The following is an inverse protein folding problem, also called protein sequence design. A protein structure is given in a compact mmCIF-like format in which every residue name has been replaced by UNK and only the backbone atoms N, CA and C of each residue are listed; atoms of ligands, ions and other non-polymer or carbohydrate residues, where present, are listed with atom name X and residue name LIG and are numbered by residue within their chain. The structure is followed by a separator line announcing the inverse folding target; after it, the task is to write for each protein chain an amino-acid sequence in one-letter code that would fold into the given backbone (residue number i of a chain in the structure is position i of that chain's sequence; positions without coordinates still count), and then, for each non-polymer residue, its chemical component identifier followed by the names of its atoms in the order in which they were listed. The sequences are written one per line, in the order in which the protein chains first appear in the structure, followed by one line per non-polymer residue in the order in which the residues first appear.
data_IF_941780378177
#
_entry.id   IF_941780378177
#
_cell.length_a   1.000
_cell.length_b   1.000
_cell.length_c   1.000
_cell.angle_alpha   90.00
_cell.angle_beta   90.00
_cell.angle_gamma   90.00
#
_symmetry.space_group_name_H-M   'P 1'
#
loop_
_entity.id
_entity.type
_entity.pdbx_description
1 polymer ?
#
# COMPACT_ATOMS: atom_id res chain seq x y z
N UNK A 1 31.45 45.16 -41.98
CA UNK A 1 31.84 44.90 -41.05
C UNK A 1 30.33 45.09 -40.12
N UNK A 2 30.16 43.81 -39.59
CA UNK A 2 29.79 43.70 -38.23
C UNK A 2 29.74 42.60 -37.59
N UNK A 3 30.77 42.88 -36.63
CA UNK A 3 31.14 42.71 -35.10
C UNK A 3 30.28 42.72 -33.88
N UNK A 4 29.78 41.70 -33.52
CA UNK A 4 29.00 41.83 -32.13
C UNK A 4 27.94 40.78 -31.96
N UNK A 5 28.21 39.54 -31.48
CA UNK A 5 27.61 38.82 -30.80
C UNK A 5 27.71 37.23 -30.23
N UNK A 6 29.07 36.85 -30.35
CA UNK A 6 29.25 35.35 -29.37
C UNK A 6 30.12 35.52 -27.85
N UNK A 7 29.26 34.55 -27.09
CA UNK A 7 30.05 34.66 -25.83
C UNK A 7 27.99 34.76 -25.19
N UNK A 8 27.92 33.96 -24.19
CA UNK A 8 28.67 32.73 -23.40
C UNK A 8 27.36 31.41 -23.35
N UNK A 9 28.18 30.46 -23.65
CA UNK A 9 27.46 29.22 -22.89
C UNK A 9 26.99 29.21 -21.20
N UNK A 10 25.43 29.94 -21.00
CA UNK A 10 25.41 29.09 -20.44
C UNK A 10 25.07 28.08 -19.54
N UNK A 11 25.79 27.51 -18.02
CA UNK A 11 25.55 26.61 -17.15
C UNK A 11 24.81 25.84 -17.31
N UNK A 12 23.98 24.25 -16.54
CA UNK A 12 22.81 23.52 -16.78
C UNK A 12 21.96 24.15 -15.29
N UNK A 13 21.02 24.57 -15.35
CA UNK A 13 20.21 24.97 -14.12
C UNK A 13 20.20 23.40 -13.37
N UNK A 14 20.18 23.75 -12.08
CA UNK A 14 20.38 22.48 -10.90
C UNK A 14 18.97 21.52 -11.02
N UNK A 15 18.13 21.66 -11.78
CA UNK A 15 16.73 21.60 -11.96
C UNK A 15 16.52 20.03 -12.74
N UNK A 16 16.80 18.62 -12.39
CA UNK A 16 15.76 18.18 -13.14
C UNK A 16 14.13 17.22 -12.22
N UNK A 17 13.36 18.59 -12.09
CA UNK A 17 11.73 18.43 -12.16
C UNK A 17 11.39 17.19 -12.51
N UNK A 18 10.94 16.42 -12.59
CA UNK A 18 10.04 15.64 -12.78
C UNK A 18 8.85 16.07 -13.45
N UNK A 19 8.45 15.34 -14.87
CA UNK A 19 7.52 15.93 -15.66
C UNK A 19 6.25 15.72 -14.40
N UNK A 20 5.34 16.83 -14.48
CA UNK A 20 3.94 17.56 -13.88
C UNK A 20 4.31 17.34 -12.45
N UNK A 21 5.99 18.15 -12.01
CA UNK A 21 5.81 18.32 -10.67
C UNK A 21 6.19 20.05 -10.78
N UNK A 22 4.77 20.62 -9.71
CA UNK A 22 5.07 22.30 -9.44
C UNK A 22 5.73 22.80 -8.27
N UNK A 23 6.57 23.51 -8.48
CA UNK A 23 6.54 24.20 -7.16
C UNK A 23 4.94 24.76 -6.52
N UNK A 24 5.03 24.98 -5.55
CA UNK A 24 3.25 25.47 -4.60
C UNK A 24 3.87 26.60 -3.80
N UNK A 25 5.37 26.24 -2.86
CA UNK A 25 5.47 27.29 -1.84
C UNK A 25 7.21 27.16 -1.81
N UNK A 26 8.12 28.51 -1.97
CA UNK A 26 9.31 28.13 -1.90
C UNK A 26 10.04 28.94 -0.55
N UNK A 27 11.01 28.57 0.28
CA UNK A 27 11.42 29.21 1.45
C UNK A 27 12.77 29.44 1.48
N UNK A 28 13.36 30.60 0.54
CA UNK A 28 14.53 31.07 0.85
C UNK A 28 15.28 30.98 2.10
N UNK A 29 16.88 31.15 2.00
CA UNK A 29 17.05 31.30 3.82
C UNK A 29 16.94 30.33 4.63
N UNK A 30 16.41 29.18 4.76
CA UNK A 30 15.66 27.51 6.00
C UNK A 30 17.20 26.80 5.68
N UNK A 31 17.31 26.92 7.19
CA UNK A 31 18.52 26.42 7.58
C UNK A 31 18.33 25.05 7.93
N UNK A 32 18.74 23.96 7.12
CA UNK A 32 18.57 22.59 7.64
C UNK A 32 19.56 22.04 9.06
N UNK A 33 18.92 21.66 10.17
CA UNK A 33 20.15 21.05 10.61
C UNK A 33 20.54 19.68 10.13
N UNK A 34 21.71 19.56 10.38
CA UNK A 34 22.58 18.45 10.37
C UNK A 34 21.91 17.43 11.26
N UNK A 35 22.54 16.48 11.53
CA UNK A 35 22.18 15.55 12.75
C UNK A 35 23.29 15.54 13.68
N UNK A 36 22.85 14.86 14.68
CA UNK A 36 23.16 14.84 16.01
C UNK A 36 24.48 15.77 16.45
N UNK A 37 24.59 17.03 16.61
CA UNK A 37 26.07 18.15 16.32
C UNK A 37 26.41 18.50 15.16
N UNK A 38 26.26 18.11 14.02
CA UNK A 38 26.09 18.88 12.82
C UNK A 38 25.68 20.39 12.90
N UNK A 39 26.22 21.58 12.88
CA UNK A 39 25.27 22.95 12.63
C UNK A 39 24.85 23.08 11.64
N UNK A 40 24.01 24.11 11.20
CA UNK A 40 22.72 24.22 10.47
C UNK A 40 23.14 24.18 8.50
N UNK A 41 22.68 23.73 7.60
CA UNK A 41 23.30 24.47 6.17
C UNK A 41 22.36 25.03 5.75
N UNK A 42 22.38 26.55 5.17
CA UNK A 42 21.87 27.23 4.47
C UNK A 42 21.17 27.03 3.35
N UNK A 43 20.03 27.28 2.83
CA UNK A 43 19.20 26.86 1.67
C UNK A 43 17.84 26.76 1.43
N UNK A 44 16.82 26.47 0.46
CA UNK A 44 16.35 26.70 0.14
C UNK A 44 15.08 25.56 0.08
N UNK A 45 14.22 25.82 0.97
CA UNK A 45 13.34 24.63 1.25
C UNK A 45 11.67 24.85 0.75
N UNK A 46 11.56 23.89 -1.11
CA UNK A 46 10.84 23.98 -1.60
C UNK A 46 9.65 22.92 -0.83
N UNK A 47 8.47 23.22 -1.24
CA UNK A 47 6.75 22.68 -1.37
C UNK A 47 6.46 22.27 -2.33
N UNK A 48 6.22 21.13 -3.36
CA UNK A 48 6.01 20.56 -4.59
C UNK A 48 4.56 20.18 -4.39
N UNK A 49 3.63 20.02 -5.49
CA UNK A 49 2.86 19.07 -5.48
C UNK A 49 3.03 17.78 -5.25
N UNK A 50 4.27 16.96 -5.11
CA UNK A 50 4.80 15.66 -4.55
C UNK A 50 5.44 15.48 -3.55
N UNK A 51 6.26 16.20 -3.15
CA UNK A 51 7.20 16.33 -2.28
C UNK A 51 7.43 17.37 -1.51
N UNK A 52 8.25 17.70 -0.45
CA UNK A 52 9.27 18.33 0.16
C UNK A 52 10.30 18.19 -0.50
N UNK A 53 10.94 19.65 -0.77
CA UNK A 53 12.77 19.33 -0.85
C UNK A 53 13.62 19.93 -0.04
N UNK A 54 14.83 20.42 -0.27
CA UNK A 54 15.81 21.56 0.70
C UNK A 54 17.11 21.15 -0.72
N UNK A 55 16.77 22.48 -1.14
CA UNK A 55 18.25 22.61 -1.85
C UNK A 55 19.33 23.66 -1.38
N UNK A 56 20.71 22.66 -0.31
CA UNK A 56 21.86 23.58 0.30
C UNK A 56 22.24 24.58 -0.61
N UNK A 57 21.88 25.93 -0.14
CA UNK A 57 22.59 27.13 -0.79
C UNK A 57 24.09 26.83 -0.84
N UNK A 58 24.76 26.95 -2.01
CA UNK A 58 26.04 26.57 -2.36
C UNK A 58 27.04 27.65 -1.51
N UNK A 59 27.52 27.30 -0.50
CA UNK A 59 28.96 28.20 0.13
C UNK A 59 29.81 27.90 -1.06
N UNK A 60 30.61 28.55 -1.38
CA UNK A 60 31.50 28.53 -2.47
C UNK A 60 32.81 27.93 -1.92
N UNK A 61 33.21 27.05 -3.15
CA UNK A 61 33.97 25.91 -3.37
C UNK A 61 33.95 24.36 -2.24
N UNK A 62 33.15 23.80 -2.62
CA UNK A 62 33.21 22.38 -2.68
C UNK A 62 32.12 21.39 -3.50
N UNK A 63 32.23 20.80 -4.78
CA UNK A 63 31.45 20.03 -5.19
C UNK A 63 31.28 18.90 -4.55
N UNK A 64 30.68 18.75 -3.56
CA UNK A 64 29.95 17.91 -2.46
C UNK A 64 28.43 17.35 -3.32
N UNK A 65 28.81 16.25 -3.84
CA UNK A 65 27.24 15.44 -4.17
C UNK A 65 26.46 15.06 -3.17
N UNK A 66 25.55 16.14 -2.74
CA UNK A 66 24.43 15.93 -2.51
C UNK A 66 23.15 16.35 -3.00
N UNK A 67 22.47 15.02 -3.75
CA UNK A 67 21.33 15.33 -4.71
C UNK A 67 20.32 15.67 -3.48
N UNK A 68 19.04 16.44 -4.34
CA UNK A 68 17.83 17.11 -3.85
C UNK A 68 16.97 16.00 -3.25
N UNK A 69 16.97 16.12 -1.60
CA UNK A 69 16.30 15.07 -0.51
C UNK A 69 14.79 15.56 -0.92
N UNK A 70 14.05 14.60 -1.67
CA UNK A 70 13.11 14.42 -1.98
C UNK A 70 11.93 13.33 -0.42
N UNK A 71 10.75 13.93 -0.18
CA UNK A 71 10.20 13.82 0.63
C UNK A 71 8.91 13.28 0.59
N UNK A 72 8.12 12.25 0.75
CA UNK A 72 6.91 12.37 0.24
C UNK A 72 6.06 12.45 2.12
N UNK A 73 5.03 13.27 2.15
CA UNK A 73 4.36 14.04 2.82
C UNK A 73 4.59 13.20 4.74
N UNK A 74 4.15 14.15 5.01
CA UNK A 74 4.83 13.20 6.67
C UNK A 74 3.07 13.16 7.18
N UNK A 75 3.63 12.09 8.35
CA UNK A 75 2.44 11.88 9.12
C UNK A 75 2.67 12.42 10.91
N UNK A 76 1.68 13.24 10.73
CA UNK A 76 2.00 13.74 12.13
C UNK A 76 1.78 12.80 13.76
N UNK A 77 3.28 13.48 14.44
CA UNK A 77 3.03 12.45 15.56
C UNK A 77 3.97 14.14 16.66
N UNK A 78 3.74 14.02 17.80
CA UNK A 78 4.10 14.39 19.14
C UNK A 78 5.23 13.49 19.55
N UNK A 79 6.38 14.65 20.40
CA UNK A 79 6.59 15.53 21.37
C UNK A 79 8.02 15.78 21.44
N UNK A 80 8.28 16.75 22.29
CA UNK A 80 8.48 17.58 22.98
C UNK A 80 8.33 18.97 23.54
N UNK A 81 7.79 19.63 24.52
CA UNK A 81 7.51 20.78 24.76
C UNK A 81 6.60 22.03 24.26
N UNK A 82 5.38 21.54 23.59
CA UNK A 82 4.06 21.99 23.43
C UNK A 82 4.35 22.24 21.38
N UNK A 83 4.53 21.70 20.85
CA UNK A 83 4.59 21.45 19.51
C UNK A 83 3.47 21.83 18.70
N UNK A 84 3.03 22.93 18.09
CA UNK A 84 1.86 22.83 17.29
C UNK A 84 1.64 21.69 16.12
N UNK A 85 0.91 20.60 15.82
CA UNK A 85 0.88 20.08 14.98
C UNK A 85 0.71 20.82 13.41
N UNK A 86 1.23 20.82 12.32
CA UNK A 86 0.74 21.73 11.45
C UNK A 86 0.02 20.65 10.35
N UNK A 87 -1.63 20.26 10.09
CA UNK A 87 -1.94 20.04 9.17
C UNK A 87 -1.84 20.55 7.52
N UNK A 88 -1.97 19.90 6.84
CA UNK A 88 -2.75 20.61 5.69
C UNK A 88 -3.47 21.74 5.94
N UNK A 89 -4.61 21.69 6.55
CA UNK A 89 -5.60 22.74 6.79
C UNK A 89 -5.57 23.90 8.20
N UNK A 90 -3.70 24.04 8.80
CA UNK A 90 -3.91 24.05 9.45
C UNK A 90 -3.51 25.65 8.84
N UNK A 91 -4.06 26.31 9.23
CA UNK A 91 -3.48 28.54 8.92
C UNK A 91 -2.38 28.61 10.21
N UNK A 92 -0.95 29.23 9.63
CA UNK A 92 -0.54 29.69 10.68
C UNK A 92 -0.42 31.10 10.74
N UNK A 93 -0.60 31.64 11.96
CA UNK A 93 -0.83 33.60 12.53
C UNK A 93 0.68 33.99 12.10
N UNK A 94 1.82 33.01 12.20
CA UNK A 94 3.19 33.47 12.81
C UNK A 94 4.23 32.29 12.06
N UNK A 95 5.55 32.34 11.54
CA UNK A 95 6.23 31.82 11.12
C UNK A 95 7.10 30.95 11.96
N UNK A 96 6.72 29.49 12.37
CA UNK A 96 7.56 29.00 13.67
C UNK A 96 8.82 29.24 13.47
N UNK A 97 10.11 29.38 14.79
CA UNK A 97 10.99 29.47 14.51
C UNK A 97 11.98 28.26 14.08
N UNK A 98 11.46 27.30 14.35
CA UNK A 98 11.66 26.13 13.57
C UNK A 98 10.32 24.82 13.28
N UNK A 99 10.83 24.26 12.52
CA UNK A 99 9.81 23.23 11.85
C UNK A 99 10.52 21.82 11.81
N UNK A 100 9.75 20.56 12.25
CA UNK A 100 10.43 19.26 12.21
C UNK A 100 9.34 18.33 11.42
N UNK A 101 9.87 17.96 10.66
CA UNK A 101 9.35 17.29 9.94
C UNK A 101 9.47 15.57 10.07
N UNK A 102 8.69 14.83 10.64
CA UNK A 102 8.77 13.61 10.82
C UNK A 102 8.38 12.78 9.78
N UNK A 103 9.31 11.95 8.64
CA UNK A 103 9.27 11.33 7.67
C UNK A 103 8.75 9.69 8.35
N UNK A 104 8.13 8.93 7.00
CA UNK A 104 7.51 7.73 6.98
C UNK A 104 9.07 6.84 7.21
N UNK A 105 10.06 7.24 6.94
CA UNK A 105 11.22 6.14 6.81
C UNK A 105 12.29 6.73 7.98
N UNK A 106 11.85 7.08 9.25
CA UNK A 106 12.00 7.12 10.49
C UNK A 106 13.15 8.51 10.73
N UNK A 107 13.17 8.98 9.44
CA UNK A 107 14.11 10.39 9.38
C UNK A 107 13.58 11.55 10.32
N UNK A 108 14.15 12.27 11.32
CA UNK A 108 13.43 14.00 11.09
C UNK A 108 14.01 14.73 11.13
N UNK A 109 13.47 15.60 10.19
CA UNK A 109 14.24 17.02 9.24
C UNK A 109 13.90 18.10 10.02
N UNK A 110 14.96 18.95 10.75
CA UNK A 110 14.52 20.05 11.01
C UNK A 110 14.88 21.11 10.56
N UNK A 111 14.29 22.23 10.64
CA UNK A 111 14.24 23.22 9.55
C UNK A 111 14.07 24.64 10.32
N UNK A 112 15.32 25.58 10.70
CA UNK A 112 15.15 26.98 11.37
C UNK A 112 15.08 28.16 10.83
N UNK A 113 14.42 29.29 10.80
CA UNK A 113 14.38 30.35 9.95
C UNK A 113 14.51 31.36 10.77
N UNK A 114 15.55 32.22 10.49
CA UNK A 114 16.25 33.24 10.89
C UNK A 114 15.41 34.96 10.81
N UNK A 115 15.61 35.53 11.82
CA UNK A 115 13.96 36.30 12.20
C UNK A 115 14.03 37.36 11.00
N UNK A 116 12.68 37.90 10.26
CA UNK A 116 12.87 38.70 9.21
C UNK A 116 13.02 38.18 7.47
N UNK A 117 12.97 36.46 7.62
CA UNK A 117 13.26 36.08 6.46
C UNK A 117 12.32 35.45 5.45
N UNK A 118 10.76 35.79 5.81
CA UNK A 118 9.82 35.18 5.03
C UNK A 118 8.66 35.97 5.26
N UNK A 119 8.21 36.21 4.13
CA UNK A 119 6.56 36.65 4.42
C UNK A 119 5.72 35.93 5.31
N UNK A 120 4.74 36.00 5.70
CA UNK A 120 3.56 35.24 6.54
C UNK A 120 2.88 34.41 6.09
N UNK A 121 3.16 34.25 4.32
CA UNK A 121 2.72 33.57 3.96
C UNK A 121 3.01 32.28 2.97
N UNK A 122 4.28 32.46 3.24
CA UNK A 122 5.94 32.13 2.40
C UNK A 122 5.48 29.83 2.57
N UNK A 123 4.89 29.61 3.35
CA UNK A 123 4.77 27.76 4.08
C UNK A 123 3.82 27.96 4.02
N UNK A 124 2.56 27.52 3.28
CA UNK A 124 1.65 26.69 3.35
C UNK A 124 1.64 25.09 3.30
N UNK A 125 1.59 24.36 4.14
CA UNK A 125 2.11 22.87 3.70
C UNK A 125 0.31 22.39 3.18
N UNK A 126 0.20 22.94 1.74
CA UNK A 126 -1.13 22.61 0.81
C UNK A 126 -0.67 21.05 0.41
N UNK A 127 -1.44 20.05 1.64
CA UNK A 127 -1.92 18.77 0.92
C UNK A 127 -2.63 19.16 -0.42
N UNK A 128 -2.49 19.63 -1.02
CA UNK A 128 -3.42 19.36 -2.03
C UNK A 128 -3.85 18.00 -2.43
N UNK A 129 -5.48 17.41 -1.66
CA UNK A 129 -5.68 15.93 -1.43
C UNK A 129 -4.86 15.63 -2.68
N UNK A 130 -4.71 14.32 -3.24
CA UNK A 130 -4.33 13.60 -4.17
C UNK A 130 -5.55 13.11 -5.26
N UNK A 131 -6.33 14.56 -5.72
CA UNK A 131 -7.76 13.89 -6.19
C UNK A 131 -7.42 13.34 -7.56
N UNK A 132 -5.84 13.12 -8.47
CA UNK A 132 -5.99 12.58 -9.43
C UNK A 132 -4.76 12.44 -9.42
N UNK A 133 -4.01 10.86 -8.71
CA UNK A 133 -2.87 10.00 -9.26
C UNK A 133 -4.35 9.49 -10.80
N UNK A 134 -3.98 9.85 -12.18
CA UNK A 134 -4.11 9.27 -13.15
C UNK A 134 -2.74 8.29 -12.68
N UNK A 135 -2.84 7.19 -13.54
CA UNK A 135 -1.55 6.49 -13.52
C UNK A 135 -1.19 6.91 -14.85
N UNK A 136 -0.43 7.44 -14.90
CA UNK A 136 0.68 7.83 -15.95
C UNK A 136 1.69 7.61 -15.42
N UNK A 137 2.26 5.93 -15.54
CA UNK A 137 3.51 5.36 -15.54
C UNK A 137 2.99 4.19 -16.60
N UNK A 138 3.24 4.35 -17.43
CA UNK A 138 3.14 3.18 -18.45
C UNK A 138 5.22 3.33 -18.73
N UNK A 139 5.12 2.41 -18.22
CA UNK A 139 6.74 1.60 -18.88
C UNK A 139 6.70 0.90 -19.75
N UNK A 140 7.89 1.64 -20.44
CA UNK A 140 8.27 1.32 -21.73
C UNK A 140 8.56 -0.27 -22.09
N UNK A 141 7.31 -1.29 -22.37
CA UNK A 141 7.71 -2.40 -22.48
C UNK A 141 8.69 -2.75 -24.04
N UNK A 142 9.88 -2.30 -23.69
CA UNK A 142 11.12 -2.63 -24.47
C UNK A 142 12.18 -3.82 -23.98
N UNK A 143 11.86 -4.94 -24.29
CA UNK A 143 13.10 -5.66 -23.59
C UNK A 143 12.14 -7.54 -24.09
N UNK A 144 12.38 -7.42 -25.29
CA UNK A 144 12.58 -9.20 -25.30
C UNK A 144 14.21 -9.98 -24.99
N UNK A 145 13.37 -10.30 -23.73
CA UNK A 145 14.43 -10.89 -22.95
C UNK A 145 13.50 -12.18 -22.42
N UNK A 146 13.86 -13.58 -22.67
CA UNK A 146 13.32 -15.03 -22.18
C UNK A 146 13.40 -14.88 -20.69
N UNK A 147 13.58 -14.04 -19.72
CA UNK A 147 13.48 -14.15 -18.16
C UNK A 147 12.04 -13.71 -18.00
N UNK A 148 11.28 -14.54 -17.04
CA UNK A 148 10.15 -14.61 -16.12
C UNK A 148 9.26 -13.43 -15.87
N UNK A 149 8.23 -12.75 -16.72
CA UNK A 149 7.62 -12.19 -16.44
C UNK A 149 7.15 -11.94 -15.40
N UNK A 150 6.93 -10.39 -15.20
CA UNK A 150 6.22 -10.32 -13.84
C UNK A 150 4.62 -9.98 -13.97
N UNK A 151 3.80 -11.05 -13.34
CA UNK A 151 2.87 -11.24 -13.37
C UNK A 151 1.85 -10.09 -12.62
N UNK A 152 0.69 -9.21 -13.34
CA UNK A 152 -0.01 -8.40 -12.88
C UNK A 152 -1.48 -8.61 -12.35
N UNK A 153 -2.08 -9.99 -12.50
CA UNK A 153 -3.00 -10.51 -12.46
C UNK A 153 -4.34 -10.06 -12.54
N UNK A 154 -4.32 -9.31 -13.56
CA UNK A 154 -5.05 -7.87 -14.02
C UNK A 154 -6.22 -8.68 -15.84
N UNK A 155 -5.22 -9.86 -15.82
CA UNK A 155 -5.99 -10.79 -17.01
C UNK A 155 -6.26 -11.83 -16.55
N UNK A 156 -7.29 -12.80 -17.00
CA UNK A 156 -7.67 -14.54 -17.05
C UNK A 156 -6.41 -15.16 -17.08
N UNK A 157 -6.14 -14.77 -18.39
CA UNK A 157 -4.01 -15.64 -18.80
C UNK A 157 -3.25 -15.36 -17.37
N UNK A 158 -3.34 -14.66 -16.90
CA UNK A 158 -1.93 -14.28 -15.51
C UNK A 158 -2.48 -15.39 -14.44
N UNK A 159 -4.03 -15.53 -14.45
CA UNK A 159 -4.83 -16.11 -13.14
C UNK A 159 -4.02 -17.47 -13.74
N UNK A 160 -4.47 -18.33 -15.15
CA UNK A 160 -3.98 -19.65 -15.57
C UNK A 160 -2.81 -19.59 -15.55
N UNK A 161 -1.83 -18.62 -15.81
CA UNK A 161 -0.44 -19.10 -16.13
C UNK A 161 -0.05 -19.23 -14.61
N UNK A 162 -0.23 -18.38 -13.90
CA UNK A 162 0.29 -18.95 -12.31
C UNK A 162 -0.43 -20.37 -11.57
N UNK A 163 -1.29 -20.62 -12.10
CA UNK A 163 -2.04 -21.76 -11.70
C UNK A 163 -1.80 -23.19 -11.82
N UNK A 164 -1.36 -22.63 -13.13
CA UNK A 164 -0.45 -23.88 -13.87
C UNK A 164 0.87 -24.27 -13.75
N UNK A 165 1.69 -22.88 -13.06
CA UNK A 165 2.99 -22.90 -12.65
C UNK A 165 3.03 -23.53 -11.01
N UNK A 166 1.43 -23.57 -10.83
CA UNK A 166 1.59 -24.05 -9.23
C UNK A 166 1.34 -25.42 -9.11
N UNK A 167 0.59 -26.19 -10.25
CA UNK A 167 0.73 -27.68 -10.40
C UNK A 167 -0.46 -27.59 -9.09
N UNK A 168 -1.81 -26.97 -9.55
CA UNK A 168 -2.71 -27.10 -8.31
C UNK A 168 -4.13 -27.75 -9.17
N UNK A 169 -3.82 -29.26 -9.88
CA UNK A 169 -4.71 -29.72 -9.95
C UNK A 169 -6.15 -30.20 -9.14
N UNK A 170 -6.94 -29.91 -9.84
CA UNK A 170 -8.09 -30.03 -9.00
C UNK A 170 -9.13 -28.48 -8.98
N UNK A 171 -7.51 -27.27 -9.17
CA UNK A 171 -8.44 -26.17 -9.08
C UNK A 171 -8.89 -25.96 -10.46
N UNK A 172 -8.97 -24.55 -10.38
CA UNK A 172 -9.67 -23.22 -11.68
C UNK A 172 -9.81 -22.24 -11.24
N UNK A 173 -9.79 -21.60 -12.18
CA UNK A 173 -10.31 -20.10 -12.70
C UNK A 173 -11.29 -19.68 -13.08
N UNK A 174 -12.20 -19.19 -11.59
CA UNK A 174 -13.43 -18.90 -11.95
C UNK A 174 -13.56 -17.55 -12.33
N UNK A 175 -14.60 -16.61 -13.26
CA UNK A 175 -15.00 -15.45 -13.42
C UNK A 175 -16.10 -14.98 -12.69
N UNK A 176 -16.36 -15.90 -11.75
CA UNK A 176 -17.47 -15.53 -10.96
C UNK A 176 -18.05 -13.86 -10.07
N UNK A 177 -16.73 -13.60 -10.33
CA UNK A 177 -16.44 -12.13 -9.73
C UNK A 177 -16.05 -11.12 -10.53
N UNK A 178 -15.91 -11.13 -12.33
CA UNK A 178 -15.42 -10.92 -13.38
C UNK A 178 -15.97 -9.12 -12.95
N UNK A 179 -17.52 -8.76 -12.73
CA UNK A 179 -18.32 -7.79 -12.74
C UNK A 179 -18.22 -6.96 -11.21
N UNK A 180 -17.19 -8.00 -10.33
CA UNK A 180 -17.10 -7.09 -9.12
C UNK A 180 -18.75 -7.32 -8.14
N UNK A 181 -19.24 -7.99 -8.63
CA UNK A 181 -20.92 -8.11 -8.23
C UNK A 181 -20.82 -9.17 -6.91
N UNK A 182 -19.78 -9.83 -6.79
CA UNK A 182 -19.79 -10.28 -5.77
C UNK A 182 -19.27 -10.15 -4.31
N UNK A 183 -18.07 -9.56 -4.66
CA UNK A 183 -17.35 -8.83 -3.40
C UNK A 183 -16.39 -7.76 -4.65
N UNK A 184 -16.58 -6.52 -4.52
CA UNK A 184 -16.08 -5.32 -4.90
C UNK A 184 -14.44 -4.96 -4.41
N UNK A 185 -14.14 -5.68 -3.06
CA UNK A 185 -12.50 -5.84 -2.54
C UNK A 185 -11.72 -6.81 -3.13
N UNK A 186 -12.75 -7.51 -3.84
CA UNK A 186 -11.88 -9.09 -4.49
C UNK A 186 -11.31 -8.56 -5.72
N UNK A 187 -10.70 -9.44 -6.52
CA UNK A 187 -10.17 -9.37 -7.92
C UNK A 187 -10.93 -10.58 -8.63
N UNK A 188 -10.75 -9.59 -9.95
CA UNK A 188 -12.21 -10.10 -11.18
C UNK A 188 -12.08 -12.00 -11.64
N UNK A 189 -10.95 -12.54 -10.68
CA UNK A 189 -10.83 -13.84 -11.16
C UNK A 189 -10.49 -14.68 -9.85
N UNK A 190 -11.10 -15.67 -9.74
CA UNK A 190 -10.85 -16.10 -7.63
C UNK A 190 -9.77 -17.64 -8.33
N UNK A 191 -9.29 -18.59 -7.94
CA UNK A 191 -8.98 -20.14 -7.61
C UNK A 191 -10.27 -20.73 -6.84
N UNK A 192 -10.54 -21.78 -7.53
CA UNK A 192 -12.07 -22.36 -6.61
C UNK A 192 -11.46 -23.84 -7.34
N UNK A 193 -12.37 -24.86 -6.51
CA UNK A 193 -12.34 -26.15 -7.02
C UNK A 193 -13.17 -26.83 -8.07
N UNK A 194 -12.43 -27.45 -9.09
CA UNK A 194 -12.99 -27.68 -10.44
C UNK A 194 -14.20 -27.88 -10.51
N UNK A 195 -14.69 -29.40 -9.04
CA UNK A 195 -15.85 -29.39 -8.92
C UNK A 195 -16.99 -28.47 -8.91
N UNK A 196 -16.74 -27.69 -8.33
CA UNK A 196 -17.64 -26.70 -8.15
C UNK A 196 -18.11 -25.54 -8.95
N UNK A 197 -19.19 -25.51 -9.51
CA UNK A 197 -20.21 -24.46 -10.18
C UNK A 197 -20.18 -23.15 -9.66
N UNK A 198 -19.84 -21.82 -10.79
CA UNK A 198 -19.91 -20.80 -9.86
C UNK A 198 -21.79 -20.33 -9.68
N UNK A 199 -22.37 -20.82 -10.34
CA UNK A 199 -23.61 -20.60 -9.70
C UNK A 199 -23.70 -21.00 -7.96
N UNK A 200 -23.22 -22.24 -8.01
CA UNK A 200 -23.28 -22.83 -6.09
C UNK A 200 -22.53 -21.54 -5.28
N UNK A 201 -21.38 -21.21 -5.94
CA UNK A 201 -20.32 -20.58 -5.58
C UNK A 201 -20.98 -18.95 -4.79
N UNK A 202 -21.50 -18.43 -5.80
CA UNK A 202 -22.28 -17.22 -5.72
C UNK A 202 -22.74 -16.83 -3.88
N UNK A 203 -23.93 -18.07 -4.41
CA UNK A 203 -24.14 -18.22 -2.98
C UNK A 203 -23.62 -18.09 -1.35
N UNK A 204 -22.66 -18.68 -1.47
CA UNK A 204 -21.65 -18.56 -0.37
C UNK A 204 -21.06 -17.64 0.23
N UNK A 205 -20.97 -16.15 -1.08
CA UNK A 205 -20.61 -15.12 -0.66
C UNK A 205 -21.21 -14.25 0.39
N UNK A 206 -22.64 -14.29 0.21
CA UNK A 206 -23.25 -13.70 1.36
C UNK A 206 -23.09 -14.05 2.69
N UNK A 207 -22.21 -15.24 3.35
CA UNK A 207 -21.64 -15.89 4.36
C UNK A 207 -20.39 -15.33 4.88
N UNK A 208 -19.99 -14.13 4.67
CA UNK A 208 -18.36 -14.10 4.74
C UNK A 208 -18.83 -12.49 4.85
N UNK A 209 -18.07 -12.14 5.89
CA UNK A 209 -17.59 -10.55 6.07
C UNK A 209 -16.72 -10.12 4.68
N UNK A 210 -17.35 -8.47 4.23
CA UNK A 210 -16.97 -7.95 3.02
C UNK A 210 -17.65 -8.82 2.14
N UNK A 211 -18.14 -10.19 1.99
CA UNK A 211 -18.52 -11.40 1.23
C UNK A 211 -16.64 -12.09 0.31
N UNK A 212 -15.98 -11.99 1.43
CA UNK A 212 -14.63 -12.59 1.06
C UNK A 212 -14.42 -14.26 1.39
N UNK A 213 -14.89 -14.75 0.38
CA UNK A 213 -14.77 -16.12 0.10
C UNK A 213 -13.58 -17.05 0.59
N UNK A 214 -13.28 -18.19 1.31
CA UNK A 214 -12.38 -18.75 1.15
C UNK A 214 -11.99 -18.94 -0.90
N UNK A 215 -10.43 -18.91 -1.09
CA UNK A 215 -10.21 -18.88 -2.10
C UNK A 215 -8.59 -19.84 -1.61
N UNK A 216 -8.12 -20.29 -2.78
CA UNK A 216 -6.89 -20.68 -3.25
C UNK A 216 -5.88 -19.59 -3.24
N UNK A 217 -4.71 -19.73 -2.59
CA UNK A 217 -3.70 -18.36 -2.80
C UNK A 217 -2.87 -19.37 -3.26
N UNK A 218 -2.31 -20.37 -2.80
CA UNK A 218 -1.10 -21.19 -2.94
C UNK A 218 -1.24 -22.90 -2.77
N UNK A 219 -0.73 -23.21 -3.91
CA UNK A 219 -0.71 -24.92 -3.45
C UNK A 219 0.46 -25.46 -3.29
N UNK A 220 0.93 -26.25 -2.31
CA UNK A 220 2.07 -26.59 -1.90
C UNK A 220 2.47 -28.07 -2.76
N UNK A 221 4.44 -28.07 -3.04
CA UNK A 221 4.42 -29.38 -3.85
C UNK A 221 4.04 -31.01 -3.31
N UNK A 222 3.95 -30.97 -1.91
CA UNK A 222 3.12 -31.58 -1.25
C UNK A 222 1.98 -31.97 -1.04
N UNK A 223 1.05 -31.19 -2.14
CA UNK A 223 -0.13 -31.41 -1.82
C UNK A 223 -0.83 -30.81 -0.57
N UNK A 224 -0.55 -29.79 -0.17
CA UNK A 224 -1.61 -28.50 0.66
C UNK A 224 -1.83 -27.91 0.00
N UNK A 225 -2.86 -27.22 0.70
CA UNK A 225 -3.31 -25.96 -0.13
C UNK A 225 -3.83 -24.59 0.61
N UNK A 226 -2.68 -23.74 0.90
CA UNK A 226 -3.36 -22.38 1.68
C UNK A 226 -4.23 -21.62 0.96
N UNK A 227 -5.26 -21.50 1.60
CA UNK A 227 -6.51 -20.86 1.30
C UNK A 227 -7.02 -19.62 2.13
N UNK A 228 -7.43 -18.51 1.76
CA UNK A 228 -7.68 -17.18 2.78
C UNK A 228 -9.32 -17.08 2.45
N UNK A 229 -9.73 -16.69 3.55
CA UNK A 229 -10.46 -16.34 3.77
C UNK A 229 -11.48 -15.26 4.51
N UNK A 230 -12.52 -14.20 4.39
CA UNK A 230 -12.86 -13.35 5.75
C UNK A 230 -13.40 -14.18 7.11
N UNK A 231 -13.82 -13.53 8.03
CA UNK A 231 -14.77 -14.31 9.12
C UNK A 231 -15.79 -14.59 8.18
N UNK A 232 -16.40 -15.94 8.98
CA UNK A 232 -17.85 -16.25 8.46
C UNK A 232 -18.56 -15.26 9.69
N UNK A 233 -19.85 -14.76 8.94
CA UNK A 233 -20.88 -14.23 9.91
C UNK A 233 -21.38 -14.62 10.95
N UNK A 234 -21.48 -14.62 12.19
CA UNK A 234 -22.01 -14.94 13.18
C UNK A 234 -23.16 -15.78 13.43
N UNK A 235 -23.93 -14.71 12.32
CA UNK A 235 -25.27 -14.89 12.52
C UNK A 235 -26.47 -15.25 11.11
N UNK A 236 -25.15 -16.13 10.26
CA UNK A 236 -25.21 -16.91 9.09
C UNK A 236 -25.75 -18.29 9.46
N UNK A 237 -26.61 -18.61 8.84
CA UNK A 237 -27.59 -20.11 8.91
C UNK A 237 -27.38 -20.66 6.82
N UNK A 238 -26.19 -21.14 6.88
CA UNK A 238 -26.17 -21.60 5.53
C UNK A 238 -27.17 -23.22 5.13
N UNK A 239 -27.61 -22.56 4.43
CA UNK A 239 -28.47 -23.91 3.86
C UNK A 239 -27.72 -25.69 3.70
N UNK A 240 -28.49 -26.04 3.86
CA UNK A 240 -27.98 -27.65 3.13
C UNK A 240 -26.90 -27.70 1.98
N UNK A 241 -27.29 -27.05 0.79
CA UNK A 241 -26.69 -26.88 -0.19
C UNK A 241 -25.27 -25.83 -0.46
N UNK A 242 -25.54 -25.19 0.83
CA UNK A 242 -24.64 -23.60 1.22
C UNK A 242 -23.71 -24.57 1.77
N UNK A 243 -23.64 -25.20 2.83
CA UNK A 243 -22.92 -26.09 3.37
C UNK A 243 -21.78 -27.02 2.84
N UNK A 244 -22.75 -27.79 1.44
CA UNK A 244 -21.97 -28.63 0.83
C UNK A 244 -20.86 -27.73 0.04
N UNK A 245 -20.99 -26.51 -0.32
CA UNK A 245 -20.79 -25.73 -1.40
C UNK A 245 -19.50 -25.25 -0.83
N UNK A 246 -19.46 -25.37 0.83
CA UNK A 246 -18.68 -24.67 1.58
C UNK A 246 -17.26 -25.62 1.81
N UNK A 247 -18.01 -26.93 2.08
CA UNK A 247 -17.09 -28.49 2.38
C UNK A 247 -16.20 -28.18 1.13
N UNK A 248 -17.24 -28.45 0.04
CA UNK A 248 -16.09 -28.43 -1.72
C UNK A 248 -14.64 -27.33 -1.24
N UNK A 249 -15.67 -26.02 -1.19
CA UNK A 249 -14.62 -24.99 -1.21
C UNK A 249 -13.41 -25.32 -0.36
N UNK A 250 -13.57 -25.54 0.86
CA UNK A 250 -12.72 -25.71 1.42
C UNK A 250 -11.66 -26.74 1.92
N UNK A 251 -12.21 -28.29 1.41
CA UNK A 251 -11.67 -29.19 1.44
C UNK A 251 -11.14 -29.51 -0.08
N UNK A 252 -11.35 -28.95 -0.96
CA UNK A 252 -11.51 -29.61 -2.29
C UNK A 252 -11.42 -30.66 -2.83
N UNK A 253 -12.47 -31.85 -1.99
CA UNK A 253 -12.42 -32.79 -2.07
C UNK A 253 -11.42 -33.95 -1.28
N UNK A 254 -10.41 -33.21 -0.37
CA UNK A 254 -9.47 -33.64 -0.16
C UNK A 254 -9.40 -33.21 1.34
N UNK A 255 -8.76 -34.40 2.13
CA UNK A 255 -7.79 -33.65 3.25
C UNK A 255 -8.97 -33.23 4.36
N UNK A 256 -8.05 -33.54 5.81
CA UNK A 256 -8.81 -32.68 6.56
C UNK A 256 -8.18 -30.58 6.02
N UNK A 257 -8.54 -29.65 6.80
CA UNK A 257 -8.98 -28.08 6.43
C UNK A 257 -8.60 -28.05 7.99
N UNK A 258 -7.45 -27.13 8.25
CA UNK A 258 -7.33 -26.63 9.39
C UNK A 258 -7.51 -24.97 9.27
N UNK A 259 -8.08 -24.62 10.18
CA UNK A 259 -8.30 -22.99 10.30
C UNK A 259 -7.66 -22.05 11.18
N UNK A 260 -6.58 -21.54 10.43
CA UNK A 260 -5.55 -20.83 11.30
C UNK A 260 -6.35 -19.58 11.37
N UNK A 261 -6.94 -19.30 12.53
CA UNK A 261 -7.01 -18.05 13.08
C UNK A 261 -5.93 -16.98 12.95
N UNK A 262 -6.18 -15.84 12.60
CA UNK A 262 -5.18 -14.31 13.02
C UNK A 262 -5.58 -13.91 14.21
N UNK A 263 -6.94 -13.80 15.28
CA UNK A 263 -6.87 -13.41 16.13
C UNK A 263 -6.63 -13.21 17.46
N UNK A 264 -4.94 -14.17 17.42
CA UNK A 264 -3.97 -14.60 18.08
C UNK A 264 -2.85 -13.55 17.97
N UNK A 265 -3.05 -13.17 16.57
CA UNK A 265 -2.17 -12.03 16.36
C UNK A 265 -2.41 -10.73 16.44
N UNK A 266 -1.19 -9.48 16.75
CA UNK A 266 -1.25 -8.76 16.93
C UNK A 266 -2.39 -7.49 16.26
N UNK A 267 -3.52 -6.90 16.51
CA UNK A 267 -4.37 -6.10 15.78
C UNK A 267 -3.65 -5.11 15.12
N UNK A 268 -4.62 -4.35 13.91
CA UNK A 268 -3.77 -3.39 13.34
C UNK A 268 -3.60 -2.15 14.31
N UNK A 269 -4.29 -2.25 15.13
CA UNK A 269 -4.52 -0.55 15.86
C UNK A 269 -2.89 -0.72 17.04
N UNK A 270 -2.52 -2.67 17.32
CA UNK A 270 -0.84 -3.52 17.78
C UNK A 270 0.05 -2.39 17.08
N UNK A 271 0.09 -2.89 15.81
CA UNK A 271 1.09 -2.46 14.82
C UNK A 271 1.11 -1.36 14.40
N UNK A 272 0.64 -0.65 14.58
CA UNK A 272 0.58 0.73 14.15
C UNK A 272 0.98 1.52 15.34
N UNK A 273 0.31 1.12 16.55
CA UNK A 273 1.24 1.77 18.09
C UNK A 273 2.58 1.40 18.26
N UNK A 274 2.87 0.36 18.17
CA UNK A 274 4.15 -0.52 18.58
C UNK A 274 5.23 0.33 17.04
N UNK A 275 4.74 0.53 15.98
CA UNK A 275 5.12 1.01 14.85
C UNK A 275 5.46 2.99 15.19
N UNK A 276 4.61 3.39 15.92
CA UNK A 276 4.97 4.89 16.36
C UNK A 276 5.86 4.79 17.09
N UNK A 277 5.86 3.91 18.59
CA UNK A 277 7.02 3.58 19.56
C UNK A 277 8.05 3.70 19.04
N UNK A 278 8.50 2.83 18.30
CA UNK A 278 9.61 2.22 17.46
C UNK A 278 9.91 3.43 16.35
N UNK A 279 9.79 4.25 16.40
CA UNK A 279 10.10 5.80 15.50
C UNK A 279 10.02 6.44 16.29
N UNK A 280 10.06 6.78 17.23
CA UNK A 280 9.43 7.90 18.73
C UNK A 280 11.10 7.69 18.80
N UNK A 281 11.28 6.06 19.39
CA UNK A 281 12.97 5.72 19.51
C UNK A 281 14.09 5.81 18.96
N UNK A 282 13.89 5.58 17.40
CA UNK A 282 14.87 5.73 16.68
C UNK A 282 15.10 7.14 16.52
N UNK A 283 14.72 8.29 17.35
CA UNK A 283 15.11 9.69 17.13
C UNK A 283 16.16 9.80 17.85
N UNK A 284 16.99 10.94 17.70
CA UNK A 284 18.12 11.46 18.40
C UNK A 284 18.16 11.53 19.31
N UNK A 285 18.66 10.92 20.89
CA UNK A 285 18.50 11.35 21.77
C UNK A 285 17.41 10.97 22.26
N UNK A 286 16.34 9.99 21.75
CA UNK A 286 15.23 9.70 22.59
C UNK A 286 15.22 8.74 24.20
N UNK A 287 16.24 8.19 24.20
CA UNK A 287 16.57 7.39 25.15
C UNK A 287 18.13 6.97 25.39
N UNK A 288 18.80 6.81 26.54
CA UNK A 288 20.22 6.88 27.25
C UNK A 288 20.64 4.98 26.82
N UNK A 289 21.61 5.40 26.29
CA UNK A 289 22.47 3.88 25.44
C UNK A 289 22.04 2.77 26.44
N UNK A 290 22.36 2.90 27.57
CA UNK A 290 22.22 1.78 28.77
C UNK A 290 20.57 1.28 28.52
N UNK A 291 19.87 1.99 28.66
CA UNK A 291 17.99 1.70 28.57
C UNK A 291 17.55 1.31 27.02
N UNK A 292 18.66 1.62 25.72
CA UNK A 292 17.96 1.54 24.57
C UNK A 292 17.33 -0.04 24.45
N UNK A 293 18.21 -1.27 24.54
CA UNK A 293 17.36 -2.28 24.52
C UNK A 293 16.13 -2.64 24.95
N UNK A 294 15.48 -2.22 26.92
CA UNK A 294 14.30 -2.18 27.24
C UNK A 294 13.71 -1.08 27.02
N UNK A 295 13.68 0.03 26.58
CA UNK A 295 13.08 0.80 25.25
C UNK A 295 12.66 -0.22 24.44
N UNK A 296 13.34 -0.59 23.38
CA UNK A 296 13.15 -1.25 22.40
C UNK A 296 11.98 -2.73 22.54
N UNK A 297 12.20 -3.38 23.22
CA UNK A 297 11.16 -4.24 23.97
C UNK A 297 10.08 -3.37 24.51
N UNK A 298 10.44 -2.44 25.08
CA UNK A 298 8.86 -1.62 25.31
C UNK A 298 7.73 -1.46 23.91
N UNK A 299 8.85 -1.23 22.71
CA UNK A 299 7.66 -0.85 21.80
C UNK A 299 6.66 -1.99 21.03
N UNK A 300 7.41 -3.15 22.04
CA UNK A 300 6.41 -4.36 20.98
C UNK A 300 6.44 -4.74 19.59
N UNK A 301 7.79 -4.04 19.09
CA UNK A 301 7.57 -3.95 17.38
C UNK A 301 8.07 -5.30 16.89
N UNK A 302 9.23 -5.94 18.01
CA UNK A 302 10.40 -7.19 17.40
C UNK A 302 9.46 -8.29 17.74
N UNK A 303 8.20 -8.61 18.82
CA UNK A 303 7.50 -9.29 19.76
C UNK A 303 6.43 -9.18 18.58
N UNK A 304 5.75 -8.39 17.79
CA UNK A 304 4.89 -8.42 16.90
C UNK A 304 5.73 -9.02 15.60
N UNK A 305 6.45 -8.66 15.03
CA UNK A 305 6.93 -9.26 14.35
C UNK A 305 7.71 -10.92 14.03
N UNK A 306 7.91 -11.44 15.75
CA UNK A 306 8.10 -12.84 15.81
C UNK A 306 7.01 -13.29 15.70
N UNK A 307 5.87 -13.16 16.14
CA UNK A 307 4.59 -13.66 16.45
C UNK A 307 3.87 -13.79 14.80
N UNK A 308 4.27 -12.76 14.15
CA UNK A 308 3.57 -13.35 12.49
C UNK A 308 4.95 -14.29 12.02
N UNK A 309 5.96 -14.30 11.88
CA UNK A 309 6.86 -15.19 11.73
C UNK A 309 6.85 -16.53 12.00
N UNK A 310 6.82 -16.76 13.13
CA UNK A 310 6.44 -18.31 14.25
C UNK A 310 4.85 -18.67 13.61
N UNK A 311 3.75 -17.71 13.41
CA UNK A 311 2.31 -18.28 12.85
C UNK A 311 2.88 -18.62 11.38
N UNK A 312 3.36 -18.14 10.38
CA UNK A 312 3.53 -18.40 8.90
C UNK A 312 4.21 -19.57 9.08
N UNK A 313 5.76 -19.84 9.82
CA UNK A 313 6.23 -20.96 9.62
C UNK A 313 5.26 -22.16 10.48
N UNK A 314 4.47 -22.01 11.15
CA UNK A 314 3.61 -22.65 11.85
C UNK A 314 2.81 -23.57 10.18
N UNK A 315 1.84 -22.54 9.73
CA UNK A 315 1.01 -22.92 8.49
C UNK A 315 1.83 -23.34 7.87
N UNK A 316 3.48 -23.00 7.24
CA UNK A 316 4.13 -23.94 6.16
C UNK A 316 4.34 -25.18 6.93
N UNK A 317 4.66 -25.54 7.48
CA UNK A 317 4.95 -26.47 8.20
C UNK A 317 3.83 -27.82 8.52
N UNK A 318 2.19 -27.10 8.75
CA UNK A 318 1.23 -27.75 8.21
C UNK A 318 0.91 -28.27 6.96
N UNK A 319 1.20 -27.35 5.88
CA UNK A 319 1.21 -27.99 4.54
C UNK A 319 2.15 -28.79 4.22
N UNK A 320 3.18 -28.71 4.86
CA UNK A 320 4.58 -29.59 4.19
C UNK A 320 4.50 -31.13 4.62
N UNK A 321 3.26 -31.23 6.28
CA UNK A 321 3.51 -32.55 6.87
C UNK A 321 2.03 -32.75 6.83
N UNK A 322 1.59 -32.88 6.23
CA UNK A 322 0.28 -32.90 6.13
C UNK A 322 -0.80 -32.96 4.53
N UNK A 323 -1.14 -33.80 4.10
CA UNK A 323 -2.18 -33.18 2.56
C UNK A 323 -3.03 -32.53 3.19
N UNK A 324 -3.13 -31.39 3.97
CA UNK A 324 -4.20 -30.75 4.64
C UNK A 324 -4.29 -29.50 3.95
N UNK A 325 -5.52 -29.11 3.72
CA UNK A 325 -5.78 -27.23 3.33
C UNK A 325 -5.43 -26.58 4.83
N UNK A 326 -5.08 -25.25 4.70
CA UNK A 326 -4.96 -24.55 5.58
C UNK A 326 -5.47 -23.12 5.18
N UNK A 327 -6.28 -22.70 6.48
CA UNK A 327 -7.22 -21.66 5.67
C UNK A 327 -6.93 -20.54 6.68
N UNK A 328 -6.41 -19.42 6.15
CA UNK A 328 -6.12 -18.18 6.92
C UNK A 328 -7.43 -17.56 6.91
N UNK A 329 -7.73 -16.86 8.27
CA UNK A 329 -9.24 -16.29 8.29
C UNK A 329 -8.28 -15.21 9.62
N UNK A 330 -9.19 -13.94 8.63
CA UNK A 330 -9.19 -12.48 9.58
C UNK A 330 -10.60 -12.09 9.22
N UNK A 331 -10.65 -10.94 10.03
CA UNK A 331 -12.19 -10.32 9.73
C UNK A 331 -12.35 -9.75 8.37
N UNK A 332 -11.71 -9.27 7.39
CA UNK A 332 -12.10 -8.64 6.56
C UNK A 332 -11.23 -9.05 5.60
N UNK A 333 -9.67 -9.90 5.88
CA UNK A 333 -9.16 -10.43 4.90
C UNK A 333 -8.49 -9.69 4.55
N UNK A 334 -7.80 -8.47 4.63
CA UNK A 334 -7.12 -7.93 3.90
C UNK A 334 -5.91 -6.94 4.37
N UNK A 335 -5.25 -7.14 5.86
CA UNK A 335 -4.53 -7.05 6.20
C UNK A 335 -3.27 -8.12 6.60
N UNK A 336 -3.70 -9.10 7.57
CA UNK A 336 -2.75 -9.82 8.32
C UNK A 336 -2.50 -11.11 7.24
N UNK A 337 -3.72 -11.69 6.86
CA UNK A 337 -3.74 -12.87 5.71
C UNK A 337 -2.93 -12.75 4.62
N UNK A 338 -2.92 -10.97 4.14
CA UNK A 338 -2.05 -10.94 2.90
C UNK A 338 -0.40 -10.87 3.81
N UNK A 339 -0.47 -10.58 4.75
CA UNK A 339 1.39 -10.95 5.29
C UNK A 339 1.47 -12.49 5.33
N UNK A 340 0.66 -13.07 6.18
CA UNK A 340 0.77 -14.82 6.64
C UNK A 340 0.82 -15.40 4.70
N UNK A 341 -0.01 -15.37 3.92
CA UNK A 341 -0.13 -15.99 2.68
C UNK A 341 1.60 -15.66 2.00
N UNK A 342 1.79 -14.13 2.14
CA UNK A 342 2.91 -13.91 1.40
C UNK A 342 4.07 -14.27 2.03
N UNK A 343 4.23 -14.28 3.41
CA UNK A 343 5.36 -15.45 4.10
C UNK A 343 5.78 -16.57 4.09
N UNK A 344 4.12 -17.25 3.77
CA UNK A 344 4.37 -18.91 3.69
C UNK A 344 4.48 -19.02 2.61
N UNK A 345 4.82 -18.81 1.89
CA UNK A 345 4.79 -18.26 -0.01
C UNK A 345 6.02 -18.63 0.36
N UNK A 346 7.01 -17.52 0.88
CA UNK A 346 8.41 -16.87 0.69
C UNK A 346 9.38 -18.28 1.32
N UNK A 347 8.66 -18.84 2.09
CA UNK A 347 9.18 -20.09 3.28
C UNK A 347 9.19 -21.09 1.94
N UNK A 348 8.05 -21.66 1.34
CA UNK A 348 7.87 -22.94 0.84
C UNK A 348 7.96 -22.86 -0.58
N UNK A 349 7.96 -21.62 -1.32
CA UNK A 349 8.10 -21.33 -2.93
C UNK A 349 9.05 -20.41 -3.63
N UNK A 350 10.27 -21.38 -4.35
CA UNK A 350 11.26 -20.53 -4.25
C UNK A 350 11.28 -19.75 -5.88
N UNK A 351 10.11 -19.65 -6.18
CA UNK A 351 9.80 -18.77 -7.50
C UNK A 351 9.27 -17.29 -6.74
N UNK A 352 8.70 -17.22 -5.43
CA UNK A 352 8.82 -16.34 -4.68
C UNK A 352 9.77 -14.88 -4.39
N UNK A 353 10.42 -16.47 -4.01
CA UNK A 353 12.12 -15.36 -3.93
C UNK A 353 13.04 -14.88 -5.26
N UNK A 354 12.68 -14.55 -6.17
CA UNK A 354 12.81 -14.29 -7.32
C UNK A 354 12.60 -12.92 -7.01
N UNK A 355 13.23 -12.07 -8.04
CA UNK A 355 12.33 -10.35 -8.28
C UNK A 355 11.36 -10.57 -9.30
N UNK A 356 11.04 -10.99 -10.51
CA UNK A 356 9.68 -11.31 -10.98
C UNK A 356 8.43 -11.93 -10.28
N UNK A 357 9.01 -13.00 -9.50
CA UNK A 357 7.78 -13.86 -8.45
C UNK A 357 7.65 -13.14 -7.17
N UNK A 358 8.77 -12.78 -6.66
CA UNK A 358 8.25 -11.64 -5.70
C UNK A 358 7.30 -10.05 -6.14
N UNK A 359 7.72 -9.89 -7.18
CA UNK A 359 6.81 -8.66 -8.10
C UNK A 359 5.43 -8.93 -7.90
N UNK A 360 5.23 -10.31 -8.60
CA UNK A 360 3.91 -11.18 -9.21
C UNK A 360 3.17 -11.62 -7.34
N UNK A 361 3.41 -12.11 -6.65
CA UNK A 361 3.22 -12.32 -4.96
C UNK A 361 2.61 -11.04 -4.73
N UNK A 362 3.35 -9.96 -4.73
CA UNK A 362 2.97 -8.76 -4.20
C UNK A 362 1.52 -8.12 -4.74
N UNK A 363 1.65 -8.35 -6.15
CA UNK A 363 0.37 -7.74 -7.24
C UNK A 363 -0.22 -8.84 -6.61
N UNK A 364 -0.54 -10.33 -6.61
CA UNK A 364 -1.34 -11.14 -6.32
C UNK A 364 -1.93 -11.17 -4.83
N UNK A 365 -1.45 -10.93 -4.40
CA UNK A 365 -1.46 -11.12 -2.49
C UNK A 365 -1.77 -9.93 -1.87
N UNK A 366 -1.62 -9.07 -2.01
CA UNK A 366 -1.72 -7.14 -1.86
C UNK A 366 -2.49 -6.87 -2.76
N UNK A 367 -2.41 -6.28 -3.82
CA UNK A 367 -2.79 -5.60 -4.89
C UNK A 367 -3.95 -6.24 -5.18
N UNK A 368 -4.60 -7.63 -6.19
CA UNK A 368 -5.60 -7.71 -6.77
C UNK A 368 -6.57 -8.53 -5.18
N UNK A 369 -5.97 -8.86 -4.06
CA UNK A 369 -6.14 -9.34 -2.76
C UNK A 369 -6.96 -7.85 -2.26
N UNK A 370 -6.62 -7.38 -2.63
CA UNK A 370 -7.65 -5.65 -2.44
C UNK A 370 -6.72 -5.28 -1.11
N UNK A 371 -5.58 -5.01 -0.59
CA UNK A 371 -5.35 -4.35 0.52
C UNK A 371 -5.33 -3.13 0.58
N UNK A 372 -6.19 -2.36 1.26
CA UNK A 372 -6.38 -0.78 1.19
C UNK A 372 -5.04 0.41 1.28
N UNK A 373 -4.49 -0.01 0.57
CA UNK A 373 -2.86 0.35 0.33
C UNK A 373 -3.20 2.39 0.89
N UNK A 374 -4.10 2.93 0.22
CA UNK A 374 -4.47 4.31 0.09
C UNK A 374 -4.87 4.57 1.47
N UNK A 375 -5.57 4.22 2.28
CA UNK A 375 -6.19 4.04 3.92
C UNK A 375 -5.07 3.61 5.15
N UNK A 376 -4.35 2.67 4.51
CA UNK A 376 -3.60 2.34 5.17
C UNK A 376 -2.71 3.48 5.67
N UNK A 377 -1.77 3.83 4.22
CA UNK A 377 -0.73 4.85 4.13
C UNK A 377 -0.95 6.30 4.61
N UNK A 378 -2.50 6.47 4.72
CA UNK A 378 -3.12 7.76 4.75
C UNK A 378 -3.13 8.63 4.20
N UNK A 379 -3.45 8.56 2.55
CA UNK A 379 -3.07 9.05 1.51
C UNK A 379 -4.47 9.27 0.93
N UNK A 380 -5.78 8.72 1.94
CA UNK A 380 -6.74 9.36 1.57
C UNK A 380 -6.91 10.17 3.32
N UNK A 381 -7.84 11.53 2.66
CA UNK A 381 -8.37 12.28 4.23
C UNK A 381 -9.22 11.49 4.51
N UNK A 382 -9.28 11.17 6.45
CA UNK A 382 -10.83 10.61 6.45
C UNK A 382 -11.46 11.96 6.41
N UNK A 383 -12.19 11.69 5.05
CA UNK A 383 -13.81 12.40 5.39
C UNK A 383 -14.93 11.86 6.27
N UNK A 384 -15.16 12.78 6.98
CA UNK A 384 -15.78 12.81 8.91
C UNK A 384 -16.82 11.40 8.77
N UNK A 385 -17.08 11.08 9.67
CA UNK A 385 -18.05 9.81 9.79
C UNK A 385 -19.20 10.01 9.27
N UNK A 386 -20.03 10.25 8.08
CA UNK A 386 -21.16 10.39 7.22
C UNK A 386 -21.15 10.16 6.26
N UNK A 387 -20.53 9.37 5.22
CA UNK A 387 -21.32 9.34 3.60
C UNK A 387 -20.68 8.08 2.61
N UNK A 388 -21.62 7.01 3.23
CA UNK A 388 -21.44 5.79 2.43
C UNK A 388 -21.55 6.47 0.63
N UNK A 389 -20.84 7.02 0.19
CA UNK A 389 -20.46 7.13 -1.50
C UNK A 389 -20.90 6.14 -2.43
N UNK A 390 -21.65 6.35 -3.11
CA UNK A 390 -22.38 5.12 -4.19
C UNK A 390 -21.27 5.23 -4.81
N UNK A 391 -20.38 4.37 -5.95
CA UNK A 391 -19.55 4.45 -7.04
C UNK A 391 -20.24 5.51 -7.61
N UNK A 392 -18.97 6.02 -8.12
CA UNK A 392 -19.49 7.02 -9.23
C UNK A 392 -19.48 6.16 -10.58
N UNK A 393 -20.27 6.36 -11.48
CA UNK A 393 -21.06 6.32 -12.37
C UNK A 393 -20.17 6.79 -13.48
N UNK A 394 -18.91 5.74 -14.16
CA UNK A 394 -18.12 6.49 -15.34
C UNK A 394 -19.22 6.24 -16.58
N UNK A 395 -18.85 7.46 -17.51
CA UNK A 395 -19.72 7.73 -18.73
C UNK A 395 -19.39 6.51 -19.59
N UNK A 396 -19.99 5.69 -20.35
CA UNK A 396 -20.58 4.72 -21.02
C UNK A 396 -20.30 5.75 -22.46
N UNK A 397 -18.83 4.85 -23.53
CA UNK A 397 -19.30 5.68 -24.72
C UNK A 397 -20.27 4.92 -25.61
N UNK A 398 -21.04 5.85 -26.10
CA UNK A 398 -22.41 5.47 -27.07
C UNK A 398 -22.01 4.18 -28.03
N UNK A 399 -22.75 3.76 -28.65
CA UNK A 399 -23.01 3.72 -30.13
C UNK A 399 -24.32 4.02 -30.22
N UNK A 400 -24.52 4.40 -31.74
CA UNK A 400 -25.80 4.98 -31.91
C UNK A 400 -26.56 3.96 -32.55
N UNK A 401 -27.77 4.15 -32.42
CA UNK A 401 -29.04 3.52 -33.01
C UNK A 401 -29.97 4.66 -33.26
N UNK A 402 -30.55 5.41 -34.33
CA UNK A 402 -31.64 6.14 -34.54
C UNK A 402 -32.75 5.42 -34.54
N UNK A 403 -33.55 5.88 -34.07
CA UNK A 403 -35.32 5.60 -34.33
C UNK A 403 -36.48 6.78 -33.83
N UNK A 404 -37.12 7.58 -34.81
CA UNK A 404 -37.60 8.41 -34.83
C UNK A 404 -38.70 8.90 -33.70
N UNK A 405 -39.44 9.92 -33.55
CA UNK A 405 -40.10 10.21 -32.07
C UNK A 405 -41.80 10.24 -32.58
N UNK A 406 -42.77 10.14 -32.20
CA UNK A 406 -44.00 9.95 -32.37
C UNK A 406 -44.69 11.46 -31.38
N UNK A 407 -44.85 12.55 -32.18
CA UNK A 407 -45.53 13.65 -31.21
C UNK A 407 -47.47 12.97 -31.60
N UNK A 408 -47.61 14.03 -30.17
CA UNK A 408 -48.86 14.34 -29.81
C UNK A 408 -49.65 13.73 -28.63
N UNK A 409 -49.61 14.69 -27.94
CA UNK A 409 -50.53 15.23 -27.05
C UNK A 409 -51.11 16.34 -27.99
N UNK A 410 -52.54 16.49 -27.61
CA UNK A 410 -53.33 16.32 -27.48
C UNK A 410 -54.73 16.18 -28.02
N UNK A 411 -55.88 16.96 -28.09
CA UNK A 411 -56.43 18.01 -28.87
C UNK A 411 -56.22 18.95 -27.79
#
# INVERSE_FOLDING_TARGET
GVLGRLGALGAPHPMSVPAGERVLEEAAGARRRRGNGGGSVPGTLLCTNRRLAFLPGQLGGSRGSAGPDSLIPPTPASSFSKPKVLTAASTLKFIPEELAVFCRDFRLLRFSFPENGLAPQAFRVRQEGQKRCTPTLGYPADGEDGSSTTLLFESLRDWEEELQRLGAAGWRVSAVNERFDMAPSLPQYLWVPSGLLDHDLKRTFAHFQERRVPRLCWHHPGGGHLLRAASFHPASEPGSEDVRCLEELLLGGRGPCVLADTAELPTLADIQLAHLRLRALCLPGAVAEEKWLSALEGTRWLDHVRSCLRKAAEVASLLAGKRCSVVLQEPSDRDLNCLLASLVQLLGDPHARSLPGFQSLVQREWVAAGHPFPRRLGLLCQDSPREEVRPPLLPHPYPCQEVRPPLLSHP
#
